data_IF_925610433548
#
_entry.id   IF_925610433548
#
_cell.length_a   1.000
_cell.length_b   1.000
_cell.length_c   1.000
_cell.angle_alpha   90.00
_cell.angle_beta   90.00
_cell.angle_gamma   90.00
#
_symmetry.space_group_name_H-M   'P 1'
#
loop_
_entity.id
_entity.type
_entity.pdbx_description
1 polymer ?
#
# COMPACT_ATOMS: atom_id res chain seq x y z
N UNK A 1 14.25 9.09 -7.87
CA UNK A 1 13.64 7.94 -6.83
C UNK A 1 12.37 8.27 -6.54
N UNK A 2 10.98 7.39 -6.86
CA UNK A 2 9.92 7.78 -6.30
C UNK A 2 9.48 7.03 -5.51
N UNK A 3 9.18 7.20 -4.12
CA UNK A 3 8.95 6.47 -2.43
C UNK A 3 7.83 5.93 -2.74
N UNK A 4 6.86 7.18 -3.16
CA UNK A 4 5.69 7.26 -2.75
C UNK A 4 4.84 6.06 -4.55
N UNK A 5 5.22 6.27 -5.37
CA UNK A 5 4.73 5.22 -6.52
C UNK A 5 5.12 4.00 -6.01
N UNK A 6 6.23 3.36 -5.67
CA UNK A 6 6.32 2.32 -5.59
C UNK A 6 6.13 1.56 -4.01
N UNK A 7 5.42 2.55 -3.53
CA UNK A 7 4.53 1.81 -2.14
C UNK A 7 3.04 1.95 -2.78
N UNK A 8 2.93 2.84 -4.13
CA UNK A 8 1.42 2.85 -4.61
C UNK A 8 0.97 1.08 -5.10
N UNK A 9 2.44 1.13 -6.15
CA UNK A 9 2.39 -0.12 -6.71
C UNK A 9 2.44 -1.44 -6.10
N UNK A 10 2.76 -1.61 -4.91
CA UNK A 10 3.00 -2.77 -3.91
C UNK A 10 1.80 -2.96 -3.40
N UNK A 11 1.13 -1.97 -2.93
CA UNK A 11 -0.46 -1.81 -2.40
C UNK A 11 -1.25 -2.33 -3.43
N UNK A 12 -1.04 -1.65 -5.00
CA UNK A 12 -2.10 -2.18 -6.10
C UNK A 12 -1.75 -3.46 -6.26
N UNK A 13 -0.76 -4.03 -6.35
CA UNK A 13 0.10 -5.22 -6.42
C UNK A 13 -0.87 -6.07 -5.81
N UNK A 14 -0.82 -5.89 -4.55
CA UNK A 14 -1.46 -6.83 -3.10
C UNK A 14 -2.80 -7.13 -3.49
N UNK A 15 -3.31 -5.66 -3.54
CA UNK A 15 -5.23 -5.57 -3.67
C UNK A 15 -5.49 -6.88 -4.90
N UNK A 16 -4.90 -6.47 -6.25
CA UNK A 16 -4.46 -6.96 -7.65
C UNK A 16 -5.32 -8.67 -7.63
N UNK A 17 -3.54 -8.90 -6.28
CA UNK A 17 -3.67 -10.89 -5.79
C UNK A 17 -4.24 -11.13 -4.98
N UNK A 18 -4.92 -10.52 -4.36
CA UNK A 18 -6.10 -10.74 -3.44
C UNK A 18 -7.45 -11.26 -4.11
N UNK A 19 -7.57 -10.92 -5.25
CA UNK A 19 -8.92 -10.93 -6.13
C UNK A 19 -9.99 -10.18 -4.75
N UNK A 20 -9.93 -9.67 -4.07
CA UNK A 20 -11.22 -8.61 -3.11
C UNK A 20 -11.37 -7.66 -3.85
N UNK A 21 -12.95 -7.28 -3.46
CA UNK A 21 -13.29 -5.70 -3.55
C UNK A 21 -12.24 -4.52 -3.25
N UNK A 22 -12.46 -3.67 -3.56
CA UNK A 22 -11.71 -2.76 -2.99
C UNK A 22 -12.46 -2.32 -1.58
N UNK A 23 -13.32 -2.29 -1.03
CA UNK A 23 -14.12 -2.39 -0.01
C UNK A 23 -13.42 -3.52 1.31
N UNK A 24 -13.37 -4.79 0.78
CA UNK A 24 -13.41 -5.95 1.36
C UNK A 24 -11.76 -5.72 1.74
N UNK A 25 -10.45 -5.39 0.67
CA UNK A 25 -9.67 -5.70 0.75
C UNK A 25 -9.29 -4.47 1.88
N UNK A 26 -9.79 -2.94 1.71
CA UNK A 26 -9.43 -2.14 3.11
C UNK A 26 -9.41 -2.09 4.09
N UNK A 27 -10.58 -2.84 4.14
CA UNK A 27 -11.10 -3.23 5.62
C UNK A 27 -9.99 -4.20 6.36
N UNK A 28 -9.83 -5.73 5.10
CA UNK A 28 -8.35 -6.61 5.77
C UNK A 28 -7.07 -5.46 5.89
N UNK A 29 -6.72 -4.63 5.00
CA UNK A 29 -5.49 -3.41 5.24
C UNK A 29 -5.71 -2.78 6.23
N UNK A 30 -6.47 -2.75 6.82
CA UNK A 30 -6.99 -1.56 8.42
C UNK A 30 -6.86 -0.36 7.62
N UNK A 31 -7.57 0.47 6.21
CA UNK A 31 -8.00 1.44 5.37
C UNK A 31 -8.98 1.97 5.26
N UNK A 32 -9.14 3.07 4.66
CA UNK A 32 -10.21 3.56 4.38
C UNK A 32 -10.64 3.45 2.98
N UNK A 33 -11.55 2.32 2.30
CA UNK A 33 -12.18 2.64 1.11
C UNK A 33 -11.14 3.57 0.06
N UNK A 34 -11.39 4.89 0.51
CA UNK A 34 -10.92 6.05 -0.07
C UNK A 34 -9.27 6.00 -0.21
N UNK A 35 -8.62 5.75 0.75
CA UNK A 35 -7.21 5.87 0.93
C UNK A 35 -6.86 4.72 -0.40
N UNK A 36 -7.78 3.56 -0.25
CA UNK A 36 -6.86 2.31 -1.30
C UNK A 36 -7.51 3.44 -3.13
N UNK A 37 -8.58 3.98 -3.10
CA UNK A 37 -8.91 4.62 -4.11
C UNK A 37 -8.08 5.74 -5.08
N UNK A 38 -7.64 6.71 -3.80
CA UNK A 38 -6.92 7.18 -3.96
C UNK A 38 -5.30 6.89 -4.19
N UNK A 39 -4.86 5.51 -4.06
CA UNK A 39 -3.53 4.81 -4.04
C UNK A 39 -3.95 4.89 -5.89
N UNK A 40 -4.94 4.08 -6.38
CA UNK A 40 -5.23 3.22 -7.41
C UNK A 40 -5.32 4.42 -8.44
N UNK A 41 -5.77 6.08 -7.96
CA UNK A 41 -5.70 6.80 -8.92
C UNK A 41 -4.43 7.27 -9.36
N UNK A 42 -3.66 6.92 -8.27
CA UNK A 42 -1.87 7.77 -8.69
C UNK A 42 -2.30 8.80 -9.09
N UNK A 43 -3.26 9.45 -7.67
CA UNK A 43 -3.23 11.27 -7.70
C UNK A 43 -1.83 11.29 -6.99
N UNK A 44 -1.01 12.49 -8.13
CA UNK A 44 0.02 13.44 -7.85
C UNK A 44 0.10 13.97 -6.29
N UNK A 45 -0.87 14.15 -5.45
CA UNK A 45 -1.14 15.14 -4.80
C UNK A 45 -1.28 14.29 -3.30
N UNK A 46 -1.51 12.90 -3.66
CA UNK A 46 -1.52 12.04 -2.36
C UNK A 46 -0.23 11.55 -1.77
N UNK A 47 -0.32 11.82 -1.04
CA UNK A 47 1.05 11.19 0.25
C UNK A 47 0.15 10.28 1.50
N UNK A 48 0.55 8.87 1.54
CA UNK A 48 0.35 8.15 2.24
C UNK A 48 0.87 8.46 3.89
N UNK A 49 0.23 8.37 4.42
CA UNK A 49 0.91 8.89 6.12
C UNK A 49 1.59 7.59 6.66
N UNK A 50 2.57 7.72 7.42
CA UNK A 50 3.40 6.89 8.11
C UNK A 50 2.37 5.97 9.12
N UNK A 51 1.16 6.80 9.97
CA UNK A 51 0.52 6.29 10.53
C UNK A 51 -0.39 5.17 9.51
N UNK A 52 -0.82 5.71 8.18
CA UNK A 52 -1.53 4.72 7.46
C UNK A 52 -0.44 3.52 7.16
N UNK A 53 0.65 3.20 7.12
CA UNK A 53 1.47 2.42 6.76
C UNK A 53 1.39 1.76 8.16
N UNK A 54 1.88 2.05 9.39
CA UNK A 54 1.72 1.14 10.86
C UNK A 54 0.05 0.12 10.51
N UNK A 55 -1.03 1.00 10.34
CA UNK A 55 -2.06 0.40 10.31
C UNK A 55 -1.78 -1.07 9.88
N UNK A 56 -1.35 -0.47 8.55
CA UNK A 56 -1.62 -1.79 6.99
C UNK A 56 -0.48 -2.69 7.75
N UNK A 57 0.57 -2.26 8.62
CA UNK A 57 1.44 -3.75 9.07
C UNK A 57 1.11 -4.37 10.23
N UNK A 58 0.38 -3.46 10.53
CA UNK A 58 -0.22 -4.47 12.09
C UNK A 58 -1.32 -5.48 11.56
N UNK A 59 -2.11 -4.89 10.43
CA UNK A 59 -3.17 -5.44 10.04
C UNK A 59 -2.80 -6.94 9.18
N UNK A 60 -1.56 -6.62 8.66
CA UNK A 60 -0.87 -7.72 7.85
C UNK A 60 0.02 -8.41 8.99
N UNK A 61 0.36 -7.87 10.09
CA UNK A 61 1.14 -9.04 11.01
C UNK A 61 2.74 -8.51 10.59
N UNK A 62 2.64 -7.97 10.01
CA UNK A 62 4.68 -7.86 9.33
C UNK A 62 5.20 -6.16 9.92
N UNK A 63 6.20 -6.49 9.60
CA UNK A 63 7.15 -4.81 10.78
C UNK A 63 7.40 -3.90 9.82
N UNK A 64 7.20 -2.70 9.92
CA UNK A 64 7.58 -1.57 9.37
C UNK A 64 8.43 -1.62 8.63
N UNK A 65 10.17 -2.04 8.98
CA UNK A 65 11.07 -2.58 8.73
C UNK A 65 10.89 -3.66 7.27
N UNK A 66 10.04 -4.21 7.88
CA UNK A 66 10.07 -5.54 6.31
C UNK A 66 9.18 -4.73 5.23
N UNK A 67 7.95 -4.11 5.55
CA UNK A 67 7.08 -3.11 4.32
C UNK A 67 8.10 -2.19 3.51
N UNK A 68 9.02 -1.96 3.94
CA UNK A 68 10.32 -0.84 3.43
C UNK A 68 11.01 -1.28 2.41
N UNK A 69 11.31 -2.82 3.17
CA UNK A 69 12.43 -3.32 2.40
C UNK A 69 11.62 -4.72 1.26
N UNK A 70 10.42 -4.80 1.03
CA UNK A 70 9.74 -5.04 0.17
C UNK A 70 9.58 -3.94 -0.50
N UNK A 71 9.26 -2.73 -0.59
CA UNK A 71 9.31 -1.68 -1.23
C UNK A 71 10.61 -1.63 -2.36
N UNK A 72 11.80 -1.74 -1.66
CA UNK A 72 12.96 -1.83 -1.88
C UNK A 72 13.10 -2.54 -3.19
N UNK A 73 12.46 -3.96 -2.63
CA UNK A 73 12.85 -4.94 -4.13
C UNK A 73 11.60 -4.44 -5.16
N UNK A 74 10.66 -3.62 -4.82
CA UNK A 74 10.03 -3.37 -5.74
C UNK A 74 10.76 -2.23 -7.07
N UNK A 75 11.25 -1.26 -5.98
CA UNK A 75 12.39 -0.50 -6.72
C UNK A 75 13.84 -1.17 -7.78
N UNK A 76 13.99 -2.03 -7.26
CA UNK A 76 15.18 -2.84 -7.63
C UNK A 76 14.56 -3.58 -9.12
N UNK A 77 13.56 -3.97 -9.34
CA UNK A 77 12.92 -4.85 -10.32
C UNK A 77 12.16 -3.94 -11.42
N UNK A 78 12.64 -2.34 -11.58
CA UNK A 78 12.05 -1.59 -12.43
C UNK A 78 13.40 -0.94 -12.72
#
# INVERSE_FOLDING_TARGET
>A
MDYNKAIYSYIEKAWKNSGLSKRKFATEYNIEERTLRDILKKDSSYQISLPTIYKICEARNIKVSEFFANIEKVISEN
#
